data_IF_528777402252
#
_entry.id   IF_528777402252
#
_cell.length_a   1.000
_cell.length_b   1.000
_cell.length_c   1.000
_cell.angle_alpha   90.00
_cell.angle_beta   90.00
_cell.angle_gamma   90.00
#
_symmetry.space_group_name_H-M   'P 1'
#
loop_
_entity.id
_entity.type
_entity.pdbx_description
1 polymer ?
#
# COMPACT_ATOMS: atom_id res chain seq x y z
N UNK A 1 1.25 15.87 -19.71
CA UNK A 1 0.29 14.56 -19.08
C UNK A 1 1.07 13.57 -19.65
N UNK A 2 0.76 12.56 -18.99
CA UNK A 2 1.57 10.98 -18.87
C UNK A 2 0.18 10.13 -19.67
N UNK A 3 0.62 9.22 -20.24
CA UNK A 3 -0.36 8.28 -20.32
C UNK A 3 0.24 6.54 -20.49
N UNK A 4 -0.77 5.58 -19.96
CA UNK A 4 0.00 4.62 -19.81
C UNK A 4 -0.86 3.58 -20.63
N UNK A 5 -0.59 2.58 -21.44
CA UNK A 5 -1.61 1.82 -22.40
C UNK A 5 -0.61 -0.04 -22.16
N UNK A 6 -1.69 -0.27 -21.41
CA UNK A 6 -1.24 -1.60 -21.45
C UNK A 6 -1.67 -2.97 -22.37
N UNK A 7 -2.20 -2.36 -23.42
CA UNK A 7 -2.68 -3.20 -24.81
C UNK A 7 -2.11 -3.05 -25.66
N UNK A 8 -1.71 -3.92 -26.81
CA UNK A 8 -0.49 -3.79 -27.99
C UNK A 8 -1.16 -3.18 -28.58
N UNK A 9 -2.88 -3.40 -28.99
CA UNK A 9 -3.29 -2.68 -30.39
C UNK A 9 -3.70 -1.28 -30.12
N UNK A 10 -4.03 -1.10 -28.54
CA UNK A 10 -4.45 0.77 -28.32
C UNK A 10 -3.46 1.10 -27.74
N UNK A 11 -1.88 0.41 -27.93
CA UNK A 11 -0.93 1.39 -28.08
C UNK A 11 -0.33 1.68 -29.16
N UNK A 12 -0.63 1.26 -30.16
CA UNK A 12 -0.06 1.59 -32.12
C UNK A 12 -0.80 2.71 -32.49
N UNK A 13 -2.25 2.60 -31.90
CA UNK A 13 -3.31 3.50 -32.32
C UNK A 13 -2.76 4.92 -31.32
N UNK A 14 -2.80 4.63 -30.45
CA UNK A 14 -2.41 6.04 -29.36
C UNK A 14 -1.12 6.15 -29.62
N UNK A 15 -0.05 5.65 -30.00
CA UNK A 15 1.29 6.35 -30.85
C UNK A 15 0.88 7.05 -32.35
N UNK A 16 0.29 6.37 -33.13
CA UNK A 16 -0.42 7.29 -34.19
C UNK A 16 -0.66 8.46 -33.71
N UNK A 17 -1.53 8.41 -33.06
CA UNK A 17 -2.42 9.45 -32.50
C UNK A 17 -2.17 10.68 -31.99
N UNK A 18 -0.99 10.19 -30.96
CA UNK A 18 -0.32 11.77 -30.28
C UNK A 18 1.02 11.97 -30.96
N UNK A 19 1.76 11.40 -31.76
CA UNK A 19 3.12 11.72 -32.63
C UNK A 19 2.27 12.89 -33.92
N UNK A 20 1.41 12.75 -34.41
CA UNK A 20 0.75 13.62 -35.43
C UNK A 20 1.18 14.87 -35.24
N UNK A 21 1.79 15.88 -36.21
CA UNK A 21 2.61 17.36 -35.84
C UNK A 21 1.26 17.98 -35.80
N UNK A 22 1.76 18.89 -34.72
CA UNK A 22 0.61 20.31 -35.10
C UNK A 22 -0.62 19.93 -34.08
N UNK A 23 -0.25 18.35 -32.82
CA UNK A 23 -1.08 17.91 -32.13
C UNK A 23 -1.73 18.97 -31.40
N UNK A 24 -3.23 19.45 -31.62
CA UNK A 24 -3.82 20.54 -30.33
C UNK A 24 -5.01 19.15 -29.83
N UNK A 25 -4.28 19.62 -28.17
CA UNK A 25 -5.53 18.93 -27.07
C UNK A 25 -6.54 20.17 -26.55
N UNK A 26 -7.39 19.04 -26.05
CA UNK A 26 -8.44 20.01 -25.22
C UNK A 26 -8.88 19.27 -24.12
N UNK A 27 -8.37 19.96 -22.85
CA UNK A 27 -8.30 19.51 -21.43
C UNK A 27 -9.57 20.15 -20.72
N UNK A 28 -10.54 19.61 -21.22
CA UNK A 28 -11.77 19.93 -19.78
C UNK A 28 -12.16 21.69 -20.19
N UNK A 29 -11.55 22.75 -19.85
CA UNK A 29 -11.41 23.76 -20.37
C UNK A 29 -10.21 24.25 -20.67
N UNK A 30 -9.21 23.79 -21.05
CA UNK A 30 -7.88 24.37 -21.58
C UNK A 30 -7.60 23.89 -22.82
N UNK A 31 -7.34 24.55 -24.04
CA UNK A 31 -6.78 24.44 -25.10
C UNK A 31 -4.98 24.53 -25.01
N UNK A 32 -4.72 23.13 -25.25
CA UNK A 32 -3.12 23.40 -25.41
C UNK A 32 -2.31 22.63 -26.68
N UNK A 33 -1.08 23.33 -27.56
CA UNK A 33 -0.64 22.91 -28.30
C UNK A 33 0.46 22.39 -27.46
N UNK A 34 0.49 20.62 -28.19
CA UNK A 34 1.66 19.73 -28.42
C UNK A 34 2.94 19.80 -28.71
N UNK A 35 3.70 20.36 -27.67
CA UNK A 35 5.55 21.08 -27.86
C UNK A 35 6.58 19.68 -27.66
N UNK A 36 6.34 18.34 -27.78
CA UNK A 36 6.95 17.08 -26.94
C UNK A 36 6.22 15.70 -26.68
N UNK A 37 6.56 15.14 -27.65
CA UNK A 37 5.63 13.81 -27.28
C UNK A 37 6.93 12.56 -27.02
N UNK A 38 6.77 12.06 -26.00
CA UNK A 38 7.99 10.76 -25.19
C UNK A 38 7.36 9.63 -25.68
N UNK A 39 7.82 8.47 -25.80
CA UNK A 39 7.23 7.07 -26.17
C UNK A 39 8.13 6.64 -25.42
N UNK A 40 7.63 5.70 -24.40
CA UNK A 40 8.80 4.84 -23.57
C UNK A 40 7.86 3.36 -23.77
N UNK A 41 8.50 2.11 -24.05
CA UNK A 41 7.99 0.76 -24.09
C UNK A 41 8.90 -0.08 -23.25
N UNK A 42 7.85 -0.26 -22.41
CA UNK A 42 8.34 -1.73 -21.37
C UNK A 42 7.83 -2.76 -21.51
N UNK A 43 8.69 -3.60 -21.54
CA UNK A 43 7.91 -5.14 -21.48
C UNK A 43 8.10 -5.38 -20.20
N UNK A 44 7.07 -6.70 -19.80
CA UNK A 44 7.14 -7.42 -17.98
C UNK A 44 7.77 -8.05 -17.90
N UNK A 45 9.02 -9.05 -19.39
CA UNK A 45 9.93 -9.57 -19.26
C UNK A 45 11.01 -8.90 -18.60
N UNK A 46 11.26 -7.84 -19.40
CA UNK A 46 12.30 -6.78 -18.98
C UNK A 46 12.40 -6.11 -16.89
N UNK A 47 11.01 -6.21 -16.85
CA UNK A 47 10.79 -5.42 -15.62
C UNK A 47 11.02 -6.81 -14.78
N UNK A 48 10.57 -8.09 -15.16
CA UNK A 48 10.76 -9.17 -13.79
C UNK A 48 12.55 -9.70 -14.42
N UNK A 49 12.94 -9.31 -15.60
CA UNK A 49 14.30 -10.25 -15.42
C UNK A 49 15.35 -8.60 -14.70
N UNK A 50 15.21 -7.36 -14.71
CA UNK A 50 16.08 -6.68 -14.63
C UNK A 50 15.54 -6.10 -12.89
N UNK A 51 14.74 -6.90 -12.03
CA UNK A 51 14.48 -6.79 -10.72
C UNK A 51 15.43 -7.12 -9.74
N UNK A 52 16.07 -6.40 -8.98
CA UNK A 52 16.66 -6.90 -7.94
C UNK A 52 16.19 -7.12 -6.64
N UNK A 53 16.25 -8.32 -5.75
CA UNK A 53 15.53 -8.09 -4.42
C UNK A 53 15.32 -7.07 -3.48
N UNK A 54 14.14 -7.09 -3.23
CA UNK A 54 14.08 -5.09 -2.49
C UNK A 54 14.51 -5.30 -1.00
N UNK A 55 15.58 -4.40 -0.46
CA UNK A 55 16.14 -4.37 0.32
C UNK A 55 15.24 -4.33 1.57
N UNK A 56 15.69 -4.63 2.86
CA UNK A 56 15.26 -4.75 4.02
C UNK A 56 14.26 -3.78 4.46
N UNK A 57 14.98 -2.56 3.90
CA UNK A 57 14.46 -0.84 4.37
C UNK A 57 14.37 -0.57 3.10
N UNK A 58 13.13 -0.15 3.13
CA UNK A 58 12.58 0.73 1.32
C UNK A 58 11.58 1.96 1.64
N UNK A 59 11.39 2.90 0.40
CA UNK A 59 10.58 3.81 1.05
C UNK A 59 9.69 3.74 -0.70
N UNK A 60 8.27 4.24 -0.39
CA UNK A 60 7.42 4.84 -1.50
C UNK A 60 7.29 5.88 -1.23
N UNK A 61 7.16 6.96 -2.43
CA UNK A 61 6.19 7.81 -2.41
C UNK A 61 5.43 7.89 -3.10
N UNK A 62 4.03 8.27 -2.69
CA UNK A 62 2.69 8.51 -3.07
C UNK A 62 2.46 9.40 -3.51
N UNK A 63 2.82 9.89 -4.80
CA UNK A 63 2.90 11.26 -5.52
C UNK A 63 1.31 11.83 -5.82
N UNK A 64 0.27 10.96 -5.64
CA UNK A 64 -1.43 11.37 -6.54
C UNK A 64 -2.03 10.47 -5.32
N UNK A 65 -2.83 10.91 -4.73
CA UNK A 65 -3.98 10.51 -4.12
C UNK A 65 -4.01 8.84 -4.37
N UNK A 66 -3.76 8.24 -3.62
CA UNK A 66 -4.11 6.62 -3.70
C UNK A 66 -5.11 5.87 -2.66
N UNK A 67 -5.42 5.14 -3.08
CA UNK A 67 -6.47 4.55 -2.40
C UNK A 67 -6.61 2.83 -3.01
N UNK A 68 -7.31 2.21 -1.93
CA UNK A 68 -6.95 0.83 -1.96
C UNK A 68 -8.71 0.53 -1.93
N UNK A 69 -9.21 -0.81 -2.63
CA UNK A 69 -10.10 -1.31 -2.42
C UNK A 69 -10.04 -2.44 -1.91
N UNK A 70 -10.84 -2.72 -0.51
CA UNK A 70 -11.38 -3.76 0.24
C UNK A 70 -11.92 -5.28 -0.40
N UNK A 71 -11.27 -6.06 0.07
CA UNK A 71 -12.10 -7.08 -0.69
C UNK A 71 -13.44 -7.41 0.10
N UNK A 72 -14.44 -7.81 -0.30
CA UNK A 72 -16.00 -8.07 0.03
C UNK A 72 -15.35 -9.43 1.06
N UNK A 73 -14.66 -10.27 0.69
CA UNK A 73 -13.94 -10.86 1.26
C UNK A 73 -13.08 -10.93 2.76
N UNK A 74 -12.49 -9.29 2.44
CA UNK A 74 -11.55 -9.17 3.71
C UNK A 74 -12.40 -8.78 4.92
N UNK A 75 -13.97 -9.75 5.05
CA UNK A 75 -14.77 -9.12 6.21
C UNK A 75 -14.05 -9.76 7.40
N UNK A 76 -14.45 -9.51 8.40
CA UNK A 76 -13.90 -9.68 9.70
C UNK A 76 -13.59 -11.30 9.64
N UNK A 77 -12.37 -11.85 10.26
CA UNK A 77 -12.22 -13.38 10.02
C UNK A 77 -12.74 -14.14 11.36
N UNK A 78 -13.67 -14.00 12.11
CA UNK A 78 -14.08 -14.31 12.81
C UNK A 78 -15.97 -14.46 12.77
N UNK A 79 -16.01 -14.00 10.88
CA UNK A 79 -17.45 -14.22 10.96
C UNK A 79 -17.52 -15.37 10.33
N UNK A 80 -18.80 -16.22 10.56
CA UNK A 80 -18.79 -17.47 10.61
C UNK A 80 -19.10 -18.19 8.69
N UNK A 81 -19.68 -16.90 8.10
CA UNK A 81 -19.85 -16.93 6.47
C UNK A 81 -18.21 -17.17 6.12
N UNK A 82 -17.04 -16.00 6.04
CA UNK A 82 -16.04 -16.11 6.57
C UNK A 82 -15.14 -17.22 6.22
N UNK A 83 -15.55 -18.25 7.26
CA UNK A 83 -14.49 -19.43 7.01
C UNK A 83 -15.36 -20.32 6.75
N UNK A 84 -16.97 -20.58 6.59
CA UNK A 84 -17.11 -20.91 5.33
C UNK A 84 -16.94 -20.84 3.90
N UNK A 85 -16.58 -19.68 3.53
CA UNK A 85 -16.46 -19.34 2.10
C UNK A 85 -14.50 -19.98 1.90
N UNK A 86 -13.63 -19.86 2.87
CA UNK A 86 -12.29 -19.79 2.81
C UNK A 86 -12.52 -21.61 2.99
N UNK A 87 -13.15 -22.04 3.72
CA UNK A 87 -13.05 -23.84 3.37
C UNK A 87 -13.71 -24.21 1.94
N UNK A 88 -15.07 -23.45 1.51
CA UNK A 88 -15.42 -23.94 0.64
C UNK A 88 -14.29 -23.26 -0.91
N UNK A 89 -13.65 -22.60 -1.04
CA UNK A 89 -12.51 -21.98 -1.78
C UNK A 89 -11.51 -23.36 -1.64
N UNK A 90 -11.28 -23.41 -0.65
CA UNK A 90 -10.13 -24.74 -0.37
C UNK A 90 -10.73 -26.32 -1.11
N UNK A 91 -12.06 -26.70 -0.89
CA UNK A 91 -12.81 -27.54 -1.77
C UNK A 91 -12.86 -27.29 -2.92
N UNK A 92 -12.19 -26.16 -3.33
CA UNK A 92 -12.71 -25.72 -4.80
C UNK A 92 -14.38 -25.69 -5.39
N UNK A 93 -15.03 -25.53 -4.21
CA UNK A 93 -16.48 -25.46 -4.12
C UNK A 93 -16.74 -23.86 -5.21
N UNK A 94 -18.03 -23.87 -5.89
CA UNK A 94 -18.55 -22.71 -6.09
C UNK A 94 -18.80 -21.73 -5.38
N UNK A 95 -18.30 -20.66 -4.80
CA UNK A 95 -18.07 -19.62 -4.11
C UNK A 95 -19.95 -19.08 -3.94
N UNK A 96 -20.42 -19.71 -2.91
CA UNK A 96 -21.87 -19.20 -2.74
C UNK A 96 -21.79 -17.71 -2.50
N UNK A 97 -22.50 -16.73 -2.27
CA UNK A 97 -23.19 -15.47 -2.19
C UNK A 97 -22.01 -14.63 -0.97
N UNK A 98 -21.61 -13.58 -1.12
CA UNK A 98 -21.05 -13.03 -0.19
C UNK A 98 -21.94 -12.69 1.28
N UNK A 99 -22.00 -12.94 2.25
CA UNK A 99 -23.44 -13.01 3.29
C UNK A 99 -23.84 -11.04 3.40
N UNK A 100 -24.90 -11.05 3.79
CA UNK A 100 -25.28 -9.63 3.82
C UNK A 100 -24.26 -8.52 3.91
N UNK A 101 -23.42 -8.69 5.04
CA UNK A 101 -22.52 -7.65 5.82
C UNK A 101 -21.60 -7.36 4.66
N UNK A 102 -20.81 -8.96 3.93
CA UNK A 102 -19.85 -8.59 3.29
C UNK A 102 -20.58 -7.93 2.02
N UNK A 103 -21.74 -7.74 1.36
CA UNK A 103 -22.23 -7.34 0.57
C UNK A 103 -22.55 -6.13 0.56
N UNK A 104 -22.30 -5.39 1.53
CA UNK A 104 -22.69 -3.95 2.24
C UNK A 104 -21.03 -3.42 2.20
N UNK A 105 -20.04 -4.26 2.26
CA UNK A 105 -18.54 -3.56 2.45
C UNK A 105 -18.12 -3.55 0.77
N UNK A 106 -19.19 -4.21 -0.13
CA UNK A 106 -18.38 -3.84 -1.65
C UNK A 106 -18.36 -2.55 -2.20
N UNK A 107 -16.88 -2.22 -2.54
CA UNK A 107 -16.71 -1.06 -3.34
C UNK A 107 -15.91 -0.35 -1.83
N UNK A 108 -16.27 -0.97 -0.62
CA UNK A 108 -15.26 -0.08 0.41
C UNK A 108 -13.86 0.12 -0.29
N UNK A 109 -13.48 1.77 0.00
CA UNK A 109 -12.08 2.06 -0.07
C UNK A 109 -11.27 2.78 1.09
N UNK A 110 -9.43 2.11 1.09
CA UNK A 110 -9.11 2.16 2.01
C UNK A 110 -8.39 3.22 1.74
N UNK A 111 -7.52 4.35 2.15
CA UNK A 111 -6.74 5.69 1.95
C UNK A 111 -5.70 5.13 2.84
N UNK A 112 -5.29 4.06 3.26
CA UNK A 112 -3.96 3.69 3.81
C UNK A 112 -2.75 2.73 3.11
N UNK A 113 -1.75 3.21 3.46
CA UNK A 113 -1.03 2.50 2.75
C UNK A 113 -0.38 0.77 3.39
N UNK A 114 -1.68 0.09 3.43
CA UNK A 114 -1.63 -1.07 3.70
C UNK A 114 -0.82 -1.96 3.02
N UNK A 115 0.30 -3.17 2.94
CA UNK A 115 1.18 -3.93 2.13
C UNK A 115 0.05 -4.77 1.69
N UNK A 116 -0.92 -5.51 2.24
CA UNK A 116 -1.65 -6.49 1.91
C UNK A 116 -2.44 -6.35 0.92
N UNK A 117 -3.08 -5.25 0.79
CA UNK A 117 -3.78 -4.23 -0.06
C UNK A 117 -3.42 -3.52 -1.34
N UNK A 118 -2.06 -2.99 -0.76
CA UNK A 118 -0.83 -2.82 -2.27
C UNK A 118 -0.78 -3.95 -3.13
N UNK A 119 -0.42 -4.92 -2.09
CA UNK A 119 0.39 -6.05 -3.35
C UNK A 119 -0.66 -6.94 -4.05
N UNK A 120 -1.60 -6.91 -3.25
CA UNK A 120 -3.07 -7.67 -4.14
C UNK A 120 -3.33 -6.86 -4.91
N UNK A 121 -3.60 -5.24 -5.20
CA UNK A 121 -3.73 -4.88 -6.23
C UNK A 121 -2.28 -4.68 -7.33
N UNK A 122 -1.36 -5.26 -6.98
CA UNK A 122 0.14 -4.87 -8.30
C UNK A 122 -0.63 -6.48 -8.65
N UNK A 123 -0.44 -7.46 -7.75
CA UNK A 123 -0.51 -9.00 -8.33
C UNK A 123 -1.41 -8.96 -8.94
N UNK A 124 -2.64 -8.51 -9.29
CA UNK A 124 -4.00 -8.47 -10.16
C UNK A 124 -3.74 -8.07 -10.74
N UNK A 125 -2.91 -6.80 -11.14
CA UNK A 125 -2.39 -5.65 -12.54
C UNK A 125 -1.74 -7.07 -13.38
N UNK A 126 -0.69 -7.59 -12.47
CA UNK A 126 0.65 -8.43 -13.34
C UNK A 126 -0.43 -9.64 -13.56
N UNK A 127 -0.89 -10.34 -13.09
CA UNK A 127 -1.40 -11.58 -13.92
C UNK A 127 -2.51 -10.84 -14.12
N UNK A 128 -3.29 -9.57 -14.80
CA UNK A 128 -4.36 -9.29 -16.11
C UNK A 128 -3.50 -8.98 -17.18
N UNK A 129 -2.22 -8.60 -17.11
CA UNK A 129 -1.56 -7.52 -18.17
C UNK A 129 -0.47 -8.15 -18.57
N UNK A 130 0.58 -8.71 -17.86
CA UNK A 130 2.08 -9.60 -18.04
C UNK A 130 2.58 -10.04 -19.15
N UNK A 131 1.30 -11.05 -19.48
CA UNK A 131 1.85 -12.28 -19.62
C UNK A 131 2.57 -13.37 -19.18
N UNK A 132 3.40 -12.99 -18.20
CA UNK A 132 4.58 -13.14 -17.80
C UNK A 132 4.18 -13.78 -16.48
N UNK A 133 4.54 -15.55 -16.22
CA UNK A 133 4.80 -16.11 -15.48
C UNK A 133 5.89 -15.84 -13.79
N UNK A 134 5.17 -15.40 -12.94
CA UNK A 134 5.53 -15.13 -11.71
C UNK A 134 4.39 -15.57 -10.60
N UNK A 135 4.92 -16.24 -9.75
CA UNK A 135 4.38 -16.48 -8.56
C UNK A 135 3.78 -15.47 -7.82
N UNK A 136 2.91 -14.37 -8.26
CA UNK A 136 2.60 -13.01 -7.86
C UNK A 136 1.88 -12.98 -6.47
N UNK A 137 1.08 -14.40 -6.33
CA UNK A 137 0.53 -15.02 -5.09
C UNK A 137 0.82 -15.31 -4.24
N UNK A 138 1.88 -16.13 -4.17
CA UNK A 138 2.46 -16.23 -2.96
C UNK A 138 3.66 -15.02 -3.00
N UNK A 139 4.40 -14.53 -3.70
CA UNK A 139 4.85 -13.19 -2.98
C UNK A 139 3.65 -12.34 -2.25
N UNK A 140 2.59 -11.90 -2.73
CA UNK A 140 1.80 -11.14 -1.49
C UNK A 140 0.90 -11.88 -0.55
N UNK A 141 1.48 -12.96 -0.21
CA UNK A 141 0.99 -14.03 0.99
C UNK A 141 2.20 -13.75 1.80
N UNK A 142 3.14 -13.47 1.25
CA UNK A 142 4.51 -13.45 1.68
C UNK A 142 4.93 -12.16 2.19
N UNK A 143 4.47 -11.09 1.14
CA UNK A 143 4.59 -9.95 1.77
C UNK A 143 3.87 -9.52 2.79
N UNK A 144 2.27 -9.69 2.60
CA UNK A 144 1.53 -9.80 4.17
C UNK A 144 2.05 -9.99 5.44
N UNK A 145 2.38 -10.51 5.27
CA UNK A 145 3.38 -11.53 6.40
C UNK A 145 5.05 -10.94 7.19
N UNK A 146 5.52 -10.51 5.76
CA UNK A 146 6.81 -10.04 6.35
C UNK A 146 6.89 -8.56 5.63
N UNK A 147 6.26 -7.68 5.31
CA UNK A 147 6.68 -6.54 5.25
C UNK A 147 5.59 -5.79 5.94
N UNK A 148 6.23 -4.77 6.68
CA UNK A 148 5.41 -3.42 7.47
C UNK A 148 5.81 -2.43 7.30
N UNK A 149 5.09 -1.45 7.33
CA UNK A 149 4.91 -0.25 7.80
C UNK A 149 5.83 0.46 9.01
N UNK A 150 7.69 0.80 8.50
CA UNK A 150 7.72 1.18 9.46
C UNK A 150 8.07 2.92 9.88
N UNK A 151 7.32 3.71 9.16
CA UNK A 151 6.91 5.12 9.33
C UNK A 151 7.00 5.96 8.30
N UNK A 152 6.14 7.04 8.83
CA UNK A 152 5.99 8.16 7.67
C UNK A 152 7.14 9.42 8.03
N UNK A 153 7.92 9.52 7.37
CA UNK A 153 8.77 10.43 7.35
C UNK A 153 8.26 11.83 7.04
N UNK A 154 9.03 12.68 7.58
CA UNK A 154 8.38 14.30 7.82
C UNK A 154 8.08 14.87 6.15
N UNK A 155 6.96 15.16 5.45
CA UNK A 155 5.82 15.53 6.79
C UNK A 155 4.50 14.91 6.64
N UNK A 156 5.24 13.62 6.91
CA UNK A 156 4.11 12.45 6.89
C UNK A 156 3.43 12.19 5.70
N UNK A 157 2.08 11.22 6.06
CA UNK A 157 0.66 10.79 4.82
C UNK A 157 0.15 12.23 5.11
N UNK A 158 -0.93 12.19 4.33
CA UNK A 158 -1.73 13.02 4.11
C UNK A 158 -3.22 12.33 3.46
N UNK A 159 -4.43 12.62 3.75
CA UNK A 159 -5.42 12.58 2.94
C UNK A 159 -5.69 13.44 1.79
N UNK A 160 -6.47 13.26 0.91
CA UNK A 160 -7.05 14.43 0.17
C UNK A 160 -8.29 13.57 -0.63
N UNK A 161 -9.41 14.52 -0.52
CA UNK A 161 -10.45 14.44 -1.63
C UNK A 161 -9.99 14.92 -2.89
N UNK A 162 -10.51 13.92 -3.83
CA UNK A 162 -10.89 14.38 -5.49
C UNK A 162 -12.31 14.09 -5.62
N UNK A 163 -12.95 15.23 -6.48
CA UNK A 163 -13.72 15.03 -7.33
C UNK A 163 -13.66 14.47 -8.54
N UNK A 164 -14.42 13.13 -9.15
CA UNK A 164 -14.12 12.39 -10.19
C UNK A 164 -15.11 13.66 -11.53
N UNK A 165 -16.06 14.11 -11.10
CA UNK A 165 -16.68 14.86 -12.53
C UNK A 165 -17.43 16.29 -11.61
N UNK A 166 -17.66 17.25 -11.97
CA UNK A 166 -17.78 18.77 -12.06
C UNK A 166 -19.07 18.39 -11.86
N UNK A 167 -20.35 17.69 -12.47
CA UNK A 167 -21.73 17.08 -12.34
C UNK A 167 -21.84 16.50 -11.20
N UNK A 168 -21.36 15.49 -11.00
CA UNK A 168 -21.82 14.15 -10.58
C UNK A 168 -21.83 14.10 -8.79
N UNK A 169 -21.05 15.04 -8.76
CA UNK A 169 -20.65 15.32 -6.98
C UNK A 169 -19.95 13.79 -6.24
N UNK A 170 -19.36 12.86 -7.51
CA UNK A 170 -18.70 11.84 -7.28
C UNK A 170 -17.40 11.97 -6.75
N UNK A 171 -17.11 11.53 -5.48
CA UNK A 171 -15.03 12.08 -5.02
C UNK A 171 -14.69 10.75 -4.43
N UNK A 172 -13.18 10.62 -3.84
CA UNK A 172 -12.92 9.82 -3.37
C UNK A 172 -11.49 10.36 -2.52
N UNK A 173 -11.75 9.49 -1.74
CA UNK A 173 -10.72 10.00 -0.94
C UNK A 173 -9.59 9.28 -0.86
N UNK A 174 -8.21 9.39 -1.18
CA UNK A 174 -7.37 8.98 -0.93
C UNK A 174 -5.71 9.55 -0.20
N UNK A 175 -5.22 8.81 -0.15
CA UNK A 175 -3.57 9.22 0.79
C UNK A 175 -2.50 9.91 0.05
N UNK A 176 -1.95 10.48 -0.03
CA UNK A 176 -0.65 11.07 -0.12
C UNK A 176 0.60 11.08 0.50
N UNK A 177 1.70 11.21 0.15
CA UNK A 177 3.06 11.19 1.00
C UNK A 177 3.98 10.02 0.82
N UNK A 178 5.44 9.98 1.79
CA UNK A 178 6.32 9.03 1.44
C UNK A 178 5.63 8.05 2.64
N UNK A 179 6.06 6.48 2.82
CA UNK A 179 5.76 5.62 3.37
C UNK A 179 7.42 4.63 3.87
N UNK A 180 7.77 4.66 4.85
CA UNK A 180 8.72 3.94 4.68
C UNK A 180 7.82 2.28 5.03
N UNK A 181 9.47 1.25 4.90
CA UNK A 181 8.58 0.03 4.83
C UNK A 181 9.78 -0.75 5.28
N UNK A 182 9.37 -1.91 6.04
CA UNK A 182 10.73 -2.93 6.59
C UNK A 182 10.17 -4.56 6.30
N UNK A 183 10.92 -5.03 5.84
CA UNK A 183 10.81 -6.59 5.81
C UNK A 183 11.14 -7.03 6.78
N UNK A 184 10.73 -8.15 7.66
CA UNK A 184 10.80 -8.55 8.84
C UNK A 184 12.27 -9.69 8.37
N UNK A 185 13.36 -9.79 8.90
CA UNK A 185 14.49 -10.58 8.56
C UNK A 185 14.94 -12.16 8.78
N UNK A 186 13.80 -13.01 9.49
CA UNK A 186 13.33 -14.32 9.78
C UNK A 186 12.70 -14.38 8.13
N UNK A 187 11.26 -14.03 8.37
CA UNK A 187 10.40 -13.77 7.08
C UNK A 187 11.33 -13.46 5.79
N UNK A 188 12.39 -13.18 5.59
CA UNK A 188 12.95 -12.47 4.39
C UNK A 188 12.92 -13.86 3.55
N UNK A 189 12.79 -13.32 2.02
CA UNK A 189 12.94 -14.24 0.94
C UNK A 189 13.20 -13.67 -0.04
N UNK A 190 14.24 -14.02 -0.48
CA UNK A 190 14.68 -13.52 -2.01
C UNK A 190 14.01 -13.54 -3.25
N UNK A 191 13.80 -14.82 -3.17
CA UNK A 191 12.96 -15.04 -4.64
C UNK A 191 11.58 -13.89 -4.26
N UNK A 192 10.94 -13.73 -3.24
CA UNK A 192 9.81 -13.09 -2.93
C UNK A 192 10.04 -11.35 -2.99
N UNK A 193 11.29 -11.18 -2.53
CA UNK A 193 11.37 -9.65 -2.08
C UNK A 193 11.83 -9.55 -4.04
N UNK A 194 12.38 -10.34 -4.78
CA UNK A 194 12.34 -9.80 -6.34
C UNK A 194 11.33 -9.80 -6.91
N UNK A 195 10.37 -10.76 -7.07
CA UNK A 195 8.68 -10.22 -7.39
C UNK A 195 8.13 -9.56 -6.68
N UNK A 196 8.22 -8.72 -5.39
CA UNK A 196 7.58 -7.51 -5.14
C UNK A 196 8.43 -6.44 -5.32
N UNK A 197 9.93 -6.55 -5.75
CA UNK A 197 10.42 -5.33 -6.63
C UNK A 197 9.72 -5.26 -8.06
N UNK A 198 9.82 -6.34 -8.79
CA UNK A 198 9.24 -6.29 -9.86
C UNK A 198 7.78 -5.40 -9.84
N UNK A 199 6.61 -6.09 -9.18
CA UNK A 199 5.64 -5.78 -8.95
C UNK A 199 5.39 -3.92 -8.61
N UNK A 200 6.33 -3.57 -7.67
CA UNK A 200 6.45 -2.32 -7.27
C UNK A 200 7.13 -1.25 -8.44
N UNK A 201 8.16 -1.79 -9.12
CA UNK A 201 8.79 -1.26 -10.58
C UNK A 201 7.49 -0.76 -11.80
N UNK A 202 6.78 -2.20 -11.37
CA UNK A 202 5.74 -1.78 -12.66
C UNK A 202 4.24 -0.97 -12.18
N UNK A 203 4.08 -0.69 -10.86
CA UNK A 203 3.55 0.55 -10.18
C UNK A 203 3.59 1.51 -10.43
N UNK A 204 5.13 1.81 -10.59
CA UNK A 204 5.70 3.18 -11.09
C UNK A 204 5.27 3.73 -12.62
N UNK A 205 5.08 2.82 -13.40
CA UNK A 205 4.43 2.43 -14.99
C UNK A 205 2.88 2.88 -14.83
N UNK A 206 2.33 1.80 -14.15
CA UNK A 206 0.97 1.60 -13.99
C UNK A 206 0.07 2.00 -12.91
N UNK A 207 0.59 2.85 -12.37
CA UNK A 207 -0.14 3.23 -11.28
C UNK A 207 -0.80 2.44 -10.10
N UNK A 208 -0.85 2.30 -9.01
CA UNK A 208 -1.51 1.59 -7.69
C UNK A 208 -2.49 2.23 -7.25
N UNK A 209 -3.23 0.86 -6.82
CA UNK A 209 -4.93 1.31 -6.51
C UNK A 209 -5.87 1.33 -7.10
N UNK A 210 -7.18 2.01 -6.49
CA UNK A 210 -8.07 2.67 -7.56
C UNK A 210 -7.85 3.63 -8.44
N UNK A 211 -8.65 3.34 -9.60
CA UNK A 211 -9.12 5.02 -10.57
C UNK A 211 -7.71 5.33 -11.21
N UNK A 212 -6.95 4.55 -11.56
CA UNK A 212 -5.77 5.23 -11.71
C UNK A 212 -5.33 5.63 -13.64
N UNK A 213 -7.15 5.08 -14.30
CA UNK A 213 -7.15 6.17 -15.50
C UNK A 213 -7.77 7.50 -15.07
N UNK A 214 -8.03 8.05 -14.07
CA UNK A 214 -7.81 9.70 -13.47
C UNK A 214 -6.91 10.24 -12.97
N UNK A 215 -5.80 9.12 -13.31
CA UNK A 215 -4.24 9.65 -13.06
C UNK A 215 -4.12 9.63 -11.18
N UNK A 216 -5.00 9.03 -10.37
CA UNK A 216 -5.01 8.24 -9.07
C UNK A 216 -3.40 7.35 -8.95
N UNK A 217 -2.85 7.72 -7.60
CA UNK A 217 -2.42 5.83 -7.19
C UNK A 217 -0.66 5.95 -8.25
N UNK A 218 -0.14 7.13 -8.72
CA UNK A 218 1.22 7.22 -9.16
C UNK A 218 2.08 7.29 -7.95
N UNK A 219 3.13 6.67 -7.78
CA UNK A 219 3.73 6.02 -7.28
C UNK A 219 5.52 6.22 -7.65
N UNK A 220 6.77 6.20 -6.49
CA UNK A 220 7.75 6.57 -6.81
C UNK A 220 8.83 5.38 -6.07
N UNK A 221 9.24 4.44 -6.56
CA UNK A 221 9.96 3.71 -5.75
C UNK A 221 11.53 4.32 -4.72
N UNK A 222 11.79 4.27 -4.01
CA UNK A 222 13.16 4.95 -2.79
C UNK A 222 13.91 3.71 -2.74
N UNK A 223 14.83 3.90 -2.92
CA UNK A 223 15.82 2.39 -2.96
C UNK A 223 16.41 3.21 -0.97
N UNK A 224 16.43 3.06 -0.34
CA UNK A 224 16.97 3.73 0.73
C UNK A 224 18.86 2.97 0.78
N UNK A 225 19.51 4.49 0.73
CA UNK A 225 21.02 3.71 0.56
C UNK A 225 21.10 3.75 2.06
N UNK A 226 21.93 2.26 2.42
CA UNK A 226 22.03 2.14 3.77
C UNK A 226 22.98 3.31 4.20
N UNK A 227 23.09 4.61 4.36
CA UNK A 227 23.78 5.30 4.78
C UNK A 227 22.63 6.15 6.22
N UNK A 228 22.72 4.96 7.72
CA UNK A 228 22.02 6.11 8.53
C UNK A 228 22.31 4.86 9.73
N UNK A 229 23.94 4.29 9.69
CA UNK A 229 24.54 3.29 10.91
C UNK A 229 25.23 4.10 11.90
N UNK A 230 25.26 5.39 11.83
CA UNK A 230 26.22 6.50 12.69
C UNK A 230 24.85 7.80 13.39
N UNK A 231 23.96 7.82 13.51
CA UNK A 231 22.79 8.59 13.99
C UNK A 231 22.07 8.06 15.12
N UNK A 232 21.83 6.77 15.27
CA UNK A 232 21.34 6.84 16.66
C UNK A 232 22.17 6.99 18.10
N UNK A 233 21.47 8.07 18.38
CA UNK A 233 22.30 8.40 20.20
C UNK A 233 22.02 6.87 21.03
N UNK A 234 23.23 7.02 22.00
CA UNK A 234 22.55 5.42 22.57
C UNK A 234 21.75 5.47 23.24
N UNK A 235 21.15 4.77 23.34
CA UNK A 235 19.57 4.37 24.33
C UNK A 235 20.28 3.98 25.37
N UNK A 236 20.32 4.90 26.00
CA UNK A 236 21.26 4.37 27.95
C UNK A 236 19.94 4.00 28.44
N UNK A 237 20.23 2.26 28.68
CA UNK A 237 19.64 1.10 29.60
C UNK A 237 19.32 1.86 31.03
N UNK A 238 19.76 3.03 31.49
CA UNK A 238 19.98 3.31 32.95
C UNK A 238 18.83 4.15 34.09
N UNK A 239 18.19 4.18 33.28
CA UNK A 239 16.65 5.18 33.78
C UNK A 239 15.71 4.78 34.01
N UNK A 240 15.67 3.05 34.36
CA UNK A 240 14.52 2.27 34.70
C UNK A 240 14.24 1.97 36.22
N UNK A 241 14.92 2.14 36.75
CA UNK A 241 15.56 2.09 38.20
C UNK A 241 15.42 2.83 39.26
N UNK A 242 15.49 4.16 39.20
CA UNK A 242 15.14 5.21 39.92
C UNK A 242 14.15 5.74 40.69
N UNK A 243 12.67 5.22 40.59
CA UNK A 243 11.87 5.60 40.92
C UNK A 243 10.77 4.78 41.38
N UNK A 244 11.19 3.71 42.14
CA UNK A 244 10.92 2.84 43.36
C UNK A 244 11.15 3.11 44.66
N UNK A 245 11.61 3.92 44.69
CA UNK A 245 12.05 4.93 46.55
C UNK A 245 11.77 5.86 46.81
N UNK A 246 10.88 6.59 46.88
CA UNK A 246 10.28 8.32 47.63
C UNK A 246 8.49 7.50 48.30
N UNK A 247 8.60 6.43 49.02
CA UNK A 247 7.50 6.63 49.29
C UNK A 247 7.31 5.34 50.79
N UNK A 248 7.79 5.93 51.78
CA UNK A 248 8.17 5.58 53.03
C UNK A 248 9.04 5.92 54.12
N UNK A 249 8.34 6.95 54.99
CA UNK A 249 8.85 7.59 56.24
C UNK A 249 7.53 8.36 56.61
N UNK A 250 7.42 7.83 57.84
CA UNK A 250 6.40 8.42 59.17
C UNK A 250 5.13 8.58 58.88
N UNK A 251 4.36 8.02 59.64
CA UNK A 251 5.19 7.40 61.31
C UNK A 251 3.87 7.17 61.97
N UNK A 252 3.96 6.01 62.88
CA UNK A 252 3.35 4.95 63.41
C UNK A 252 2.92 5.91 65.17
N UNK A 253 2.06 6.35 65.28
CA UNK A 253 1.63 6.47 66.59
C UNK A 253 0.74 5.33 67.24
N UNK A 254 1.84 4.94 68.79
CA UNK A 254 0.17 4.07 69.53
C UNK A 254 0.03 4.89 70.65
N UNK A 255 -0.93 4.23 71.08
CA UNK A 255 -1.32 3.64 72.37
C UNK A 255 -2.63 5.58 72.62
N UNK A 256 -3.55 4.50 73.07
CA UNK A 256 -4.31 3.32 74.17
C UNK A 256 -5.64 3.71 74.43
N UNK A 257 -5.97 2.73 74.26
CA UNK A 257 -7.40 1.84 75.87
C UNK A 257 -8.61 3.35 75.78
N UNK A 258 -10.09 2.91 76.32
CA UNK A 258 -10.30 1.15 76.99
C UNK A 258 -11.84 1.38 76.80
N UNK A 259 -12.75 0.45 77.32
CA UNK A 259 -13.69 0.03 77.94
C UNK A 259 -14.90 0.56 76.88
N UNK A 260 -15.69 -0.60 75.88
CA UNK A 260 -17.22 -1.53 76.91
C UNK A 260 -18.57 -0.83 77.04
N UNK A 261 -19.28 -1.58 76.26
CA UNK A 261 -21.06 -1.40 76.88
C UNK A 261 -21.84 -0.23 76.35
N UNK A 262 -22.72 -0.50 75.63
CA UNK A 262 -23.64 -1.44 76.11
C UNK A 262 -24.26 -2.18 74.35
#
# INVERSE_FOLDING_TARGET
VSFTIMDGKLSDVFREAILKPDLHIELVNVKAKVIGAYVNTYKFSDIASSAEPLPLKFAIKFLTPTVFRRSVYDCCPHCPYYVEYIEAARRGEPLKKPCKYAVECRGMTVPLPIPSLMFKNLARLWATFSGVSLDVWSATRWAERAIMIAGFPKPGIRTIRVYEHPTTNKWITGFMGTVRYAIKEDLYKEKYAKIASALIKMAEITNVGARRTAGLGMIKHIPIKMEDKNKAPPISLNNLHQQSLIEGGGGRSKNNSLKNNV
#
